data_IF_018536647824
#
_entry.id   IF_018536647824
#
_cell.length_a   1.000
_cell.length_b   1.000
_cell.length_c   1.000
_cell.angle_alpha   90.00
_cell.angle_beta   90.00
_cell.angle_gamma   90.00
#
_symmetry.space_group_name_H-M   'P 1'
#
loop_
_entity.id
_entity.type
_entity.pdbx_description
1 polymer ?
#
# COMPACT_ATOMS: atom_id res chain seq x y z
N UNK A 1 11.04 -5.05 20.87
CA UNK A 1 10.21 -4.36 19.90
C UNK A 1 9.01 -5.46 19.40
N UNK A 2 7.49 -5.48 19.99
CA UNK A 2 6.53 -5.81 19.19
C UNK A 2 6.39 -5.34 17.60
N UNK A 3 6.46 -5.70 17.14
CA UNK A 3 6.42 -5.45 15.67
C UNK A 3 5.02 -5.81 15.34
N UNK A 4 4.12 -4.37 15.42
CA UNK A 4 2.48 -4.85 15.17
C UNK A 4 2.30 -4.58 13.76
N UNK A 5 2.94 -6.62 13.42
CA UNK A 5 2.35 -6.67 11.92
C UNK A 5 0.60 -7.02 11.87
N UNK A 6 0.05 -6.71 10.65
CA UNK A 6 -0.88 -7.08 10.98
C UNK A 6 -1.01 -8.49 10.00
N UNK A 7 -1.74 -9.55 10.81
CA UNK A 7 -2.02 -10.62 10.73
C UNK A 7 -2.49 -11.01 9.09
N UNK A 8 -1.91 -11.14 8.15
CA UNK A 8 -2.91 -12.05 7.08
C UNK A 8 -2.61 -13.72 6.80
N UNK A 9 -3.81 -13.68 6.24
CA UNK A 9 -3.97 -15.11 6.52
C UNK A 9 -4.46 -15.55 4.90
N UNK A 10 -4.17 -16.79 4.31
CA UNK A 10 -4.40 -17.31 2.63
C UNK A 10 -6.00 -16.95 2.09
N UNK A 11 -6.81 -16.86 3.12
CA UNK A 11 -8.15 -16.49 2.58
C UNK A 11 -8.94 -14.65 2.70
N UNK A 12 -7.78 -14.10 2.99
CA UNK A 12 -7.86 -12.88 3.02
C UNK A 12 -7.89 -12.06 1.54
N UNK A 13 -8.49 -11.19 1.10
CA UNK A 13 -8.73 -10.50 -0.49
C UNK A 13 -8.25 -9.12 -0.22
N UNK A 14 -7.81 -9.36 -1.12
CA UNK A 14 -7.44 -7.32 -1.26
C UNK A 14 -8.20 -6.96 -2.43
N UNK A 15 -9.19 -5.91 -1.97
CA UNK A 15 -10.80 -5.59 -2.35
C UNK A 15 -10.04 -4.15 -2.93
N UNK A 16 -10.13 -3.77 -4.78
CA UNK A 16 -9.55 -2.40 -4.56
C UNK A 16 -10.98 -1.04 -4.29
N UNK A 17 -10.43 -0.25 -3.75
CA UNK A 17 -10.89 0.92 -3.69
C UNK A 17 -10.53 1.97 -4.23
N UNK A 18 -9.93 2.43 -4.86
CA UNK A 18 -9.53 3.41 -5.88
C UNK A 18 -8.59 3.36 -6.55
N UNK A 19 -8.15 4.36 -7.72
CA UNK A 19 -6.84 4.62 -8.11
C UNK A 19 -7.54 5.90 -8.68
N UNK A 20 -6.40 6.77 -8.23
CA UNK A 20 -5.98 8.28 -8.20
C UNK A 20 -4.80 8.34 -9.36
N UNK A 21 -5.23 8.80 -10.56
CA UNK A 21 -4.47 8.74 -11.76
C UNK A 21 -4.09 10.46 -11.49
N UNK A 22 -2.36 10.39 -10.75
CA UNK A 22 -2.27 11.83 -11.02
C UNK A 22 -1.23 12.15 -12.47
N UNK A 23 -1.49 13.89 -12.98
CA UNK A 23 -1.02 13.79 -13.79
C UNK A 23 0.24 14.52 -13.69
N UNK A 24 0.87 14.80 -12.34
CA UNK A 24 1.98 15.35 -12.24
C UNK A 24 3.38 15.07 -11.98
N UNK A 25 4.58 15.20 -12.55
CA UNK A 25 6.15 15.37 -12.25
C UNK A 25 6.47 14.28 -11.26
N UNK A 26 5.89 12.83 -11.88
CA UNK A 26 7.04 11.28 -11.26
C UNK A 26 6.01 10.89 -10.03
N UNK A 27 4.84 11.06 -10.25
CA UNK A 27 3.86 10.24 -9.35
C UNK A 27 2.87 9.99 -10.41
N UNK A 28 2.32 8.83 -10.82
CA UNK A 28 1.60 8.69 -12.25
C UNK A 28 0.08 8.40 -11.51
N UNK A 29 0.40 7.53 -10.31
CA UNK A 29 -1.07 6.34 -10.13
C UNK A 29 -0.27 6.62 -8.91
N UNK A 30 -1.50 6.00 -7.60
CA UNK A 30 -1.88 5.51 -6.46
C UNK A 30 -3.29 5.19 -6.30
N UNK A 31 -2.73 3.28 -6.45
CA UNK A 31 -3.79 2.29 -5.92
C UNK A 31 -3.86 1.85 -4.57
N UNK A 32 -5.51 1.84 -4.18
CA UNK A 32 -5.96 1.87 -2.96
C UNK A 32 -6.64 0.18 -2.56
N UNK A 33 -6.05 -0.81 -2.07
CA UNK A 33 -6.91 -1.98 -1.59
C UNK A 33 -7.53 -1.81 -0.21
N UNK A 34 -8.54 -2.45 0.03
CA UNK A 34 -8.55 -2.81 0.86
C UNK A 34 -8.68 -4.08 1.68
N UNK A 35 -7.86 -4.95 2.70
CA UNK A 35 -7.21 -5.88 2.86
C UNK A 35 -9.04 -6.41 3.95
N UNK A 36 -9.36 -7.59 3.43
CA UNK A 36 -10.87 -7.96 3.58
C UNK A 36 -10.76 -9.54 4.04
N UNK A 37 -10.98 -9.91 5.53
CA UNK A 37 -10.79 -11.25 5.61
C UNK A 37 -12.00 -12.10 4.86
N UNK A 38 -11.83 -13.54 4.98
CA UNK A 38 -13.22 -14.30 4.73
C UNK A 38 -14.53 -14.24 5.30
N UNK A 39 -14.63 -13.73 6.79
CA UNK A 39 -15.81 -13.62 7.67
C UNK A 39 -15.64 -11.93 6.70
N UNK A 40 -15.46 -11.05 5.91
CA UNK A 40 -16.24 -9.52 5.72
C UNK A 40 -15.42 -8.63 6.92
N UNK A 41 -14.77 -8.96 7.91
CA UNK A 41 -13.89 -7.76 8.31
C UNK A 41 -13.24 -7.16 7.56
N UNK A 42 -12.64 -5.94 7.52
CA UNK A 42 -11.68 -4.74 6.81
C UNK A 42 -10.33 -4.95 8.11
N UNK A 43 -9.44 -5.71 7.72
CA UNK A 43 -8.45 -6.02 8.22
C UNK A 43 -7.43 -4.32 8.35
N UNK A 44 -7.48 -4.19 6.96
CA UNK A 44 -6.25 -2.66 6.91
C UNK A 44 -6.39 -2.66 5.79
N UNK A 45 -5.29 -1.60 4.97
CA UNK A 45 -5.29 -0.91 3.49
C UNK A 45 -4.02 -1.21 3.21
N UNK A 46 -3.71 -1.34 1.97
CA UNK A 46 -2.70 -1.23 0.88
C UNK A 46 -2.76 -0.57 -0.06
N UNK A 47 -1.72 0.49 -0.08
CA UNK A 47 -1.54 1.64 -0.79
C UNK A 47 -0.61 1.41 -1.48
N UNK A 48 -0.41 1.17 -3.06
CA UNK A 48 0.66 1.23 -3.92
C UNK A 48 0.65 2.41 -4.75
N UNK A 49 2.03 3.27 -4.32
CA UNK A 49 2.36 4.44 -5.26
C UNK A 49 3.22 4.29 -6.27
N UNK A 50 3.02 4.28 -7.55
CA UNK A 50 4.03 4.56 -8.58
C UNK A 50 5.17 5.35 -8.75
N UNK A 51 5.77 4.79 -9.78
CA UNK A 51 6.72 6.28 -10.74
C UNK A 51 7.32 6.94 -9.63
N UNK A 52 7.51 7.10 -8.38
CA UNK A 52 8.06 7.79 -7.40
C UNK A 52 9.42 8.81 -8.09
N UNK A 53 8.82 9.97 -8.15
CA UNK A 53 9.74 10.74 -9.38
C UNK A 53 11.19 10.80 -8.40
N UNK A 54 12.44 10.23 -9.66
CA UNK A 54 13.61 9.65 -9.51
C UNK A 54 14.33 11.54 -9.08
N UNK A 55 13.83 12.16 -8.82
CA UNK A 55 14.01 13.35 -7.94
C UNK A 55 14.76 13.24 -6.59
N UNK A 56 16.03 13.05 -6.34
CA UNK A 56 16.74 13.54 -5.66
C UNK A 56 16.36 12.80 -3.93
N UNK A 57 15.26 12.09 -4.05
CA UNK A 57 15.15 11.69 -2.48
C UNK A 57 14.54 10.30 -2.43
N UNK A 58 14.30 9.52 -3.63
CA UNK A 58 13.97 8.21 -4.03
C UNK A 58 14.41 7.47 -5.19
N UNK A 59 15.10 6.53 -4.61
CA UNK A 59 15.76 5.83 -6.12
C UNK A 59 15.47 4.48 -7.07
N UNK A 60 13.63 4.24 -6.15
CA UNK A 60 12.70 3.14 -6.25
C UNK A 60 11.75 3.87 -7.36
N UNK A 61 11.37 3.13 -7.93
CA UNK A 61 9.91 3.42 -8.78
C UNK A 61 8.52 3.02 -8.31
N UNK A 62 8.54 2.34 -7.04
CA UNK A 62 7.39 1.82 -6.04
C UNK A 62 7.57 2.19 -4.51
N UNK A 63 6.48 2.52 -4.41
CA UNK A 63 5.87 2.54 -2.67
C UNK A 63 4.74 1.26 -2.18
N UNK A 64 5.02 0.93 -1.62
CA UNK A 64 4.05 -0.18 -0.97
C UNK A 64 3.64 0.70 0.84
N UNK A 65 2.61 0.38 0.90
CA UNK A 65 2.15 1.46 2.38
C UNK A 65 1.25 0.11 3.10
N UNK A 66 1.26 0.03 3.83
CA UNK A 66 0.54 -0.79 5.12
C UNK A 66 -0.74 -0.44 5.95
N UNK A 67 -1.52 -0.14 6.06
CA UNK A 67 -1.97 0.32 7.36
C UNK A 67 -2.82 -0.87 8.00
N UNK A 68 -3.34 -0.75 9.43
CA UNK A 68 -3.96 -1.32 10.43
C UNK A 68 -5.08 -0.97 10.00
N UNK A 69 -6.26 -1.14 10.83
CA UNK A 69 -7.74 -0.65 10.86
C UNK A 69 -7.67 0.88 11.70
N UNK A 70 -6.82 0.93 12.26
CA UNK A 70 -6.81 2.26 13.24
C UNK A 70 -5.71 3.39 12.01
N UNK A 71 -5.53 3.29 11.05
CA UNK A 71 -4.55 3.81 10.16
C UNK A 71 -3.20 4.11 10.49
N UNK A 72 -2.80 3.41 11.19
CA UNK A 72 -1.41 3.20 11.32
C UNK A 72 -0.17 2.59 10.20
N UNK A 73 0.83 3.34 9.87
CA UNK A 73 1.63 2.41 9.23
C UNK A 73 2.13 1.33 9.69
N UNK A 74 2.20 -0.23 9.15
CA UNK A 74 2.77 -1.14 9.75
C UNK A 74 3.59 -1.55 8.94
N UNK A 75 3.24 -1.14 7.42
CA UNK A 75 5.01 -1.35 6.45
C UNK A 75 4.62 -0.14 5.51
N UNK A 76 5.94 0.03 4.89
CA UNK A 76 6.25 1.51 4.21
C UNK A 76 7.76 0.74 3.57
N UNK A 77 7.78 0.37 1.93
CA UNK A 77 8.31 -0.10 1.87
C UNK A 77 8.44 0.02 0.14
N UNK A 78 10.02 0.21 -0.12
CA UNK A 78 10.49 0.89 -1.08
C UNK A 78 11.02 -0.24 -2.08
N UNK A 79 10.60 -0.19 -3.24
CA UNK A 79 10.85 -1.37 -4.21
C UNK A 79 10.85 -0.83 -5.75
N UNK A 80 11.90 -1.20 -6.72
CA UNK A 80 11.77 -1.36 -8.29
C UNK A 80 11.31 -2.14 -8.99
N UNK A 81 11.03 -3.19 -8.16
CA UNK A 81 10.22 -4.23 -8.67
C UNK A 81 8.85 -4.78 -8.00
N UNK A 82 7.62 -5.25 -8.87
CA UNK A 82 6.53 -5.55 -8.19
C UNK A 82 5.86 -6.83 -8.20
#
# INVERSE_FOLDING_TARGET
MLRDYLKINDSDRLIEQSVLQLKNRGQEEVTEWSIVSANGEQKGRVALFDKLSNRRSYRVSYRIVQTDPQGKIVVDHLTDIL
#
